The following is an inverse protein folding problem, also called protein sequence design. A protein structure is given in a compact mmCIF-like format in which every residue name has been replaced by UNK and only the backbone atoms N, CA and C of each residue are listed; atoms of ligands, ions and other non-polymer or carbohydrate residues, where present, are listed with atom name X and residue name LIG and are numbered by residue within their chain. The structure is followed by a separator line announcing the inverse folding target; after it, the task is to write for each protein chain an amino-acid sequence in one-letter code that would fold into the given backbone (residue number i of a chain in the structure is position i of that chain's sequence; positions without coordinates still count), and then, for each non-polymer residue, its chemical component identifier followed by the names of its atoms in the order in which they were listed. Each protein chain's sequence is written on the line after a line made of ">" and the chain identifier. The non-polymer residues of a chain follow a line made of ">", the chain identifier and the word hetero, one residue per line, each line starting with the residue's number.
data_IF_127921720735
#
_entry.id   IF_127921720735
#
_cell.length_a   1.000
_cell.length_b   1.000
_cell.length_c   1.000
_cell.angle_alpha   90.00
_cell.angle_beta   90.00
_cell.angle_gamma   90.00
#
_symmetry.space_group_name_H-M   'P 1'
#
loop_
_entity.id
_entity.type
_entity.pdbx_description
1 polymer ?
#
# COMPACT_ATOMS: atom_id res chain seq x y z
N UNK A 1 12.29 -33.88 -60.39
CA UNK A 1 10.87 -33.07 -59.65
C UNK A 1 11.50 -32.34 -58.60
N UNK A 2 10.90 -31.68 -57.92
CA UNK A 2 10.94 -31.04 -56.39
C UNK A 2 10.13 -31.17 -55.48
N UNK A 3 9.87 -31.74 -53.95
CA UNK A 3 9.86 -31.80 -53.16
C UNK A 3 10.30 -32.28 -52.07
N UNK A 4 10.17 -31.81 -50.53
CA UNK A 4 10.20 -32.97 -49.17
C UNK A 4 10.84 -31.85 -48.03
N UNK A 5 12.05 -31.14 -48.34
CA UNK A 5 12.95 -31.12 -47.16
C UNK A 5 12.49 -29.83 -46.66
N UNK A 6 11.32 -29.33 -46.30
CA UNK A 6 11.09 -28.09 -45.72
C UNK A 6 9.87 -28.29 -44.60
N UNK A 7 9.62 -29.63 -44.14
CA UNK A 7 8.78 -30.06 -42.85
C UNK A 7 9.70 -30.23 -41.83
N UNK A 8 10.82 -30.88 -41.57
CA UNK A 8 11.91 -30.77 -40.84
C UNK A 8 11.92 -29.64 -39.87
N UNK A 9 12.54 -28.61 -40.49
CA UNK A 9 13.00 -27.24 -40.15
C UNK A 9 11.68 -27.09 -39.01
N UNK A 10 10.66 -26.59 -39.49
CA UNK A 10 9.87 -26.18 -38.45
C UNK A 10 8.92 -26.80 -37.22
N UNK A 11 9.20 -28.29 -37.31
CA UNK A 11 9.21 -28.89 -36.20
C UNK A 11 9.95 -28.61 -34.84
N UNK A 12 11.20 -28.66 -35.35
CA UNK A 12 12.49 -28.44 -33.98
C UNK A 12 12.09 -26.95 -33.38
N UNK A 13 11.65 -26.07 -34.41
CA UNK A 13 11.44 -24.32 -33.55
C UNK A 13 10.34 -24.44 -32.57
N UNK A 14 9.48 -25.33 -32.57
CA UNK A 14 8.28 -25.37 -31.50
C UNK A 14 8.11 -25.88 -30.33
N UNK A 15 9.70 -26.32 -30.06
CA UNK A 15 10.12 -26.65 -28.60
C UNK A 15 10.68 -26.07 -27.55
N UNK A 16 11.58 -24.29 -28.00
CA UNK A 16 11.86 -23.36 -27.14
C UNK A 16 10.84 -22.71 -27.06
N UNK A 17 9.35 -22.79 -26.93
CA UNK A 17 8.78 -21.51 -27.06
C UNK A 17 7.50 -21.63 -25.47
N UNK A 18 8.37 -22.52 -24.67
CA UNK A 18 7.85 -22.35 -22.75
C UNK A 18 8.26 -21.28 -22.38
N UNK A 19 7.25 -20.47 -22.23
CA UNK A 19 7.28 -19.32 -21.62
C UNK A 19 7.60 -19.71 -20.50
N UNK A 20 8.37 -19.57 -19.60
CA UNK A 20 8.57 -19.71 -18.06
C UNK A 20 7.08 -18.53 -17.77
N UNK A 21 6.27 -19.11 -17.48
CA UNK A 21 5.28 -18.40 -16.24
C UNK A 21 6.49 -18.04 -15.41
N UNK A 22 7.17 -16.69 -14.88
CA UNK A 22 7.73 -16.98 -13.59
C UNK A 22 7.06 -16.47 -12.47
N UNK A 23 6.31 -17.66 -12.32
CA UNK A 23 5.58 -17.47 -10.73
C UNK A 23 6.52 -17.49 -9.99
N UNK A 24 6.24 -15.89 -9.34
CA UNK A 24 6.97 -15.29 -8.04
C UNK A 24 6.20 -16.61 -6.81
N UNK A 25 7.08 -17.40 -6.57
CA UNK A 25 6.98 -18.43 -5.48
C UNK A 25 7.32 -17.42 -4.13
N UNK A 26 6.71 -17.08 -3.09
CA UNK A 26 7.61 -17.13 -1.83
C UNK A 26 7.21 -17.86 -0.92
N UNK A 27 8.42 -18.24 -0.16
CA UNK A 27 8.39 -19.60 0.81
C UNK A 27 8.73 -19.66 1.78
N UNK A 28 8.85 -20.23 3.00
CA UNK A 28 9.74 -20.21 4.02
C UNK A 28 10.81 -21.18 3.67
N UNK A 29 12.16 -21.02 3.99
CA UNK A 29 13.16 -22.46 4.22
C UNK A 29 13.57 -21.65 5.73
N UNK A 30 14.82 -22.92 6.00
CA UNK A 30 14.99 -23.47 7.50
C UNK A 30 15.13 -22.07 8.11
N UNK A 31 16.02 -20.88 7.37
CA UNK A 31 17.05 -19.74 8.07
C UNK A 31 16.80 -18.74 7.05
N UNK A 32 16.01 -18.47 6.50
CA UNK A 32 15.78 -17.16 5.66
C UNK A 32 14.44 -17.83 4.14
N UNK A 33 13.71 -16.24 4.14
CA UNK A 33 13.06 -16.39 3.36
C UNK A 33 13.01 -16.57 1.96
N UNK A 34 12.44 -17.43 0.94
CA UNK A 34 12.72 -18.03 -0.23
C UNK A 34 11.95 -17.10 -1.01
N UNK A 35 12.67 -16.61 -2.39
CA UNK A 35 12.03 -15.67 -3.54
C UNK A 35 12.38 -16.53 -4.51
N UNK A 36 11.68 -17.16 -5.27
CA UNK A 36 11.54 -18.10 -6.45
C UNK A 36 13.13 -18.79 -5.93
N UNK A 37 13.06 -19.82 -4.81
CA UNK A 37 13.89 -20.67 -4.38
C UNK A 37 15.04 -20.18 -3.98
N UNK A 38 15.46 -18.34 -4.41
CA UNK A 38 16.45 -18.12 -3.78
C UNK A 38 16.63 -17.21 -2.58
N UNK A 39 17.58 -17.27 -1.29
CA UNK A 39 17.26 -16.22 -0.25
C UNK A 39 16.85 -15.11 -0.39
N UNK A 40 16.22 -14.60 0.27
CA UNK A 40 15.50 -12.82 -0.14
C UNK A 40 15.22 -12.43 1.79
N UNK A 41 16.59 -11.52 1.22
CA UNK A 41 16.07 -10.43 2.63
C UNK A 41 15.06 -9.37 2.11
N UNK A 42 13.88 -9.23 2.75
CA UNK A 42 12.98 -8.14 3.23
C UNK A 42 13.59 -7.10 3.60
N UNK A 43 13.64 -5.99 2.65
CA UNK A 43 14.23 -4.65 3.16
C UNK A 43 12.81 -3.90 3.19
N UNK A 44 12.23 -3.94 4.21
CA UNK A 44 10.83 -3.02 3.87
C UNK A 44 10.52 -2.00 4.74
N UNK A 45 9.30 -0.50 3.97
CA UNK A 45 9.09 0.29 4.93
C UNK A 45 8.03 0.49 4.46
N UNK A 46 6.91 0.73 5.13
CA UNK A 46 5.64 1.40 5.48
C UNK A 46 5.53 2.13 4.07
N UNK A 47 4.42 2.13 3.30
CA UNK A 47 4.07 3.65 2.60
C UNK A 47 2.26 3.12 3.00
N UNK A 48 1.36 4.34 2.49
CA UNK A 48 0.10 4.27 2.41
C UNK A 48 -0.53 5.61 2.01
N UNK A 49 -1.86 5.40 0.90
CA UNK A 49 -2.25 6.40 0.34
C UNK A 49 -2.69 8.31 0.87
N UNK A 50 -2.75 8.54 2.35
CA UNK A 50 -3.62 9.28 3.28
C UNK A 50 -4.12 10.58 2.75
N UNK A 51 -3.38 11.69 2.81
CA UNK A 51 -1.59 11.96 3.16
C UNK A 51 -0.42 11.65 2.14
N UNK A 52 -1.02 10.96 0.67
CA UNK A 52 -0.55 10.57 -0.36
C UNK A 52 -1.61 9.93 -1.40
N UNK A 53 -1.64 11.72 -2.07
CA UNK A 53 -2.10 11.88 -3.47
C UNK A 53 -1.47 10.67 -4.29
N UNK A 54 -2.51 9.89 -5.06
CA UNK A 54 -2.68 9.07 -6.32
C UNK A 54 -1.68 9.37 -7.56
N UNK A 55 -1.55 10.68 -7.59
CA UNK A 55 -0.39 11.46 -8.94
C UNK A 55 1.20 11.18 -8.33
N UNK A 56 1.11 10.70 -6.88
CA UNK A 56 2.80 11.02 -5.78
C UNK A 56 3.05 9.45 -6.14
N UNK A 57 2.02 8.22 -5.68
CA UNK A 57 2.43 7.18 -5.63
C UNK A 57 3.58 6.15 -6.22
N UNK A 58 3.87 6.48 -7.36
CA UNK A 58 5.02 5.92 -8.56
C UNK A 58 6.42 7.26 -8.25
N UNK A 59 5.98 7.88 -7.12
CA UNK A 59 7.06 8.65 -7.18
C UNK A 59 8.03 8.52 -6.09
N UNK A 60 6.87 8.30 -4.83
CA UNK A 60 7.18 7.69 -3.56
C UNK A 60 7.69 6.21 -3.43
N UNK A 61 7.03 5.27 -4.24
CA UNK A 61 7.93 4.22 -4.78
C UNK A 61 8.89 4.13 -5.24
N UNK A 62 9.66 5.46 -5.87
CA UNK A 62 11.24 5.19 -6.17
C UNK A 62 11.89 6.43 -5.12
N UNK A 63 11.27 7.02 -4.10
CA UNK A 63 12.03 7.72 -3.01
C UNK A 63 12.55 6.11 -2.45
N UNK A 64 11.18 5.40 -1.75
CA UNK A 64 11.73 4.19 -1.22
C UNK A 64 12.44 3.02 -1.89
N UNK A 65 12.51 2.71 -3.50
CA UNK A 65 13.58 1.99 -4.24
C UNK A 65 14.97 2.68 -3.84
N UNK A 66 15.27 4.08 -4.09
CA UNK A 66 16.56 4.94 -4.00
C UNK A 66 16.57 4.80 -2.12
N UNK A 67 15.91 4.80 -1.63
CA UNK A 67 16.28 4.38 0.07
C UNK A 67 17.34 3.32 -0.19
N UNK A 68 16.85 1.99 -0.63
CA UNK A 68 17.21 0.45 -0.61
C UNK A 68 16.14 -0.01 -0.07
N UNK A 69 14.97 0.18 -0.07
CA UNK A 69 13.72 -0.73 0.33
C UNK A 69 13.63 -1.49 -0.92
N UNK A 70 13.37 -3.15 -1.17
CA UNK A 70 12.82 -3.44 -2.03
C UNK A 70 11.42 -4.37 -2.07
N UNK A 71 11.06 -3.92 -0.98
CA UNK A 71 9.45 -4.16 -0.37
C UNK A 71 8.93 -2.98 0.35
N UNK A 72 7.48 -2.61 -0.06
CA UNK A 72 6.47 -1.84 0.61
C UNK A 72 5.95 -2.86 1.28
N UNK A 73 5.49 -1.85 2.68
CA UNK A 73 4.27 -2.43 3.96
C UNK A 73 3.63 -1.46 3.79
N UNK A 74 2.31 -2.29 3.82
CA UNK A 74 0.91 -1.74 4.00
C UNK A 74 -0.23 -2.40 5.25
N UNK A 75 -1.48 -1.58 5.83
CA UNK A 75 -2.49 -1.73 5.61
C UNK A 75 -3.68 -1.79 4.92
N UNK A 76 -4.83 -1.99 4.76
CA UNK A 76 -5.84 -1.80 4.62
C UNK A 76 -6.92 -1.44 5.49
N UNK A 77 -7.64 -0.59 4.66
CA UNK A 77 -8.50 0.26 6.20
C UNK A 77 -10.14 -0.05 5.35
N UNK A 78 -10.60 -0.49 6.64
CA UNK A 78 -11.89 -1.26 6.02
C UNK A 78 -13.04 0.44 6.12
N UNK A 79 -13.26 1.11 6.66
CA UNK A 79 -13.89 2.48 6.76
C UNK A 79 -13.61 3.19 5.47
N UNK A 80 -12.63 3.25 4.96
CA UNK A 80 -12.23 4.10 3.41
C UNK A 80 -13.51 3.16 2.55
N UNK A 81 -13.40 1.58 2.42
CA UNK A 81 -13.50 0.97 1.27
C UNK A 81 -14.93 0.12 1.64
N UNK A 82 -15.42 0.40 3.35
CA UNK A 82 -17.31 0.35 3.19
C UNK A 82 -17.31 1.33 3.96
N UNK A 83 -17.60 2.77 3.66
CA UNK A 83 -18.30 4.24 3.84
C UNK A 83 -19.37 4.27 4.46
N UNK A 84 -20.04 3.22 3.87
CA UNK A 84 -21.88 3.11 4.04
C UNK A 84 -21.92 1.51 4.08
N UNK A 85 -23.02 1.13 4.56
CA UNK A 85 -23.28 -0.73 4.83
C UNK A 85 -23.34 -1.04 3.54
N UNK A 86 -22.33 -2.04 3.25
CA UNK A 86 -22.40 -2.21 1.73
C UNK A 86 -22.08 -1.61 0.32
N UNK A 87 -21.84 -0.52 0.79
CA UNK A 87 -21.40 0.41 -0.33
C UNK A 87 -19.86 0.41 -0.55
N UNK A 88 -19.61 -0.55 -1.64
CA UNK A 88 -17.84 -0.13 -1.64
C UNK A 88 -16.80 0.65 -2.29
N UNK A 89 -16.07 1.19 -2.29
CA UNK A 89 -15.04 1.94 -2.76
C UNK A 89 -13.77 1.91 -3.28
N UNK A 90 -13.19 1.65 -4.13
CA UNK A 90 -12.21 0.98 -4.46
C UNK A 90 -11.20 2.08 -5.29
N UNK A 91 -11.98 3.36 -5.86
CA UNK A 91 -11.71 4.36 -6.79
C UNK A 91 -10.93 5.48 -6.69
N UNK A 92 -10.26 6.20 -7.52
CA UNK A 92 -9.86 7.46 -7.19
C UNK A 92 -8.70 7.41 -6.59
N UNK A 93 -8.37 8.26 -5.06
CA UNK A 93 -7.29 7.75 -4.55
C UNK A 93 -7.52 6.48 -3.51
N UNK A 94 -8.98 5.60 -3.66
CA UNK A 94 -9.39 4.38 -3.21
C UNK A 94 -8.90 3.17 -3.40
N UNK A 95 -8.19 3.26 -4.95
CA UNK A 95 -7.81 2.22 -6.30
C UNK A 95 -6.79 1.66 -6.16
N UNK A 96 -6.63 0.71 -4.53
CA UNK A 96 -5.34 -0.28 -4.85
C UNK A 96 -4.81 -0.75 -6.29
N UNK A 97 -5.82 -1.19 -7.15
CA UNK A 97 -5.85 -2.21 -8.39
C UNK A 97 -3.85 -0.97 -9.33
N UNK A 98 -4.25 0.07 -9.02
CA UNK A 98 -3.23 0.63 -9.36
C UNK A 98 -2.16 1.17 -7.93
N UNK A 99 -2.37 1.65 -7.11
CA UNK A 99 -1.07 1.38 -5.77
C UNK A 99 -0.29 0.15 -5.77
N UNK A 100 -0.67 -1.22 -6.12
CA UNK A 100 -0.18 -2.36 -6.38
C UNK A 100 0.76 -2.77 -7.75
N UNK A 101 0.12 -1.99 -8.64
CA UNK A 101 0.63 -2.10 -9.68
C UNK A 101 2.01 -1.32 -10.23
N UNK A 102 1.70 0.14 -9.00
CA UNK A 102 2.68 0.62 -9.42
C UNK A 102 4.14 0.67 -8.39
N UNK A 103 3.77 -0.20 -7.53
CA UNK A 103 4.70 -0.77 -7.26
C UNK A 103 5.48 -2.45 -7.72
N UNK A 104 4.88 -2.58 -8.05
CA UNK A 104 5.46 -3.52 -9.54
C UNK A 104 5.91 -3.27 -10.46
N UNK A 105 5.36 -1.99 -11.17
CA UNK A 105 6.05 -1.72 -12.07
C UNK A 105 6.94 -0.63 -12.43
N UNK A 106 6.78 -0.05 -10.73
CA UNK A 106 8.71 0.31 -10.41
C UNK A 106 9.73 -0.88 -9.55
N UNK A 107 9.31 -2.10 -9.75
CA UNK A 107 9.75 -3.28 -9.28
C UNK A 107 10.24 -3.48 -7.73
N UNK A 108 9.24 -3.19 -6.86
CA UNK A 108 9.27 -3.24 -5.45
C UNK A 108 7.56 -3.95 -5.57
N UNK A 109 8.11 -5.18 -4.06
CA UNK A 109 7.39 -5.67 -3.58
C UNK A 109 6.31 -5.51 -2.52
N UNK A 110 4.82 -5.86 -2.37
CA UNK A 110 4.25 -5.51 -1.46
C UNK A 110 3.80 -6.17 -0.45
N UNK A 111 4.16 -5.85 0.85
CA UNK A 111 3.15 -6.78 2.16
C UNK A 111 1.71 -6.11 2.32
N UNK A 112 1.02 -6.98 2.34
CA UNK A 112 -0.62 -6.33 3.12
C UNK A 112 -0.84 -6.89 4.37
N UNK A 113 -1.70 -6.22 4.80
CA UNK A 113 -1.94 -6.31 6.03
C UNK A 113 -3.52 -5.99 6.42
N UNK A 114 -4.21 -7.00 5.95
CA UNK A 114 -5.93 -6.74 5.66
C UNK A 114 -6.74 -6.95 6.69
N UNK A 115 -6.30 -6.91 7.60
CA UNK A 115 -6.69 -6.82 9.17
C UNK A 115 -7.90 -5.55 9.01
N UNK A 116 -9.15 -6.12 10.08
CA UNK A 116 -10.38 -5.67 10.24
C UNK A 116 -9.98 -4.43 11.20
N UNK A 117 -8.90 -4.39 12.00
CA UNK A 117 -8.40 -3.79 13.14
C UNK A 117 -7.18 -3.57 12.63
N UNK A 118 -6.67 -2.34 12.12
CA UNK A 118 -5.04 -1.98 11.87
C UNK A 118 -4.69 -1.26 12.99
N UNK A 119 -4.99 -0.40 13.73
CA UNK A 119 -4.52 0.24 14.41
C UNK A 119 -4.24 1.45 13.71
N UNK A 120 -2.48 1.62 13.40
CA UNK A 120 -1.97 2.84 12.40
C UNK A 120 -2.30 4.16 12.44
N UNK A 121 -2.91 4.69 13.85
CA UNK A 121 -3.06 5.96 14.41
C UNK A 121 -4.11 6.75 12.72
N UNK A 122 -5.23 5.82 12.73
CA UNK A 122 -6.25 6.03 12.32
C UNK A 122 -7.49 5.61 12.56
N UNK A 123 -8.80 6.72 11.99
CA UNK A 123 -10.13 6.57 12.32
C UNK A 123 -10.54 5.28 13.10
N UNK A 124 -10.93 5.18 14.53
CA UNK A 124 -11.40 3.63 14.61
C UNK A 124 -10.68 2.50 14.51
N UNK A 125 -9.35 2.93 14.78
CA UNK A 125 -8.09 1.76 13.95
C UNK A 125 -8.61 0.68 13.11
N UNK A 126 -9.05 1.66 11.85
CA UNK A 126 -9.54 1.41 10.25
C UNK A 126 -11.06 0.67 10.77
N UNK A 127 -11.95 0.46 11.33
CA UNK A 127 -13.17 0.26 11.49
C UNK A 127 -14.42 1.23 10.98
N UNK A 128 -15.44 0.59 10.31
CA UNK A 128 -16.31 2.01 10.31
C UNK A 128 -17.33 2.51 11.17
N UNK A 129 -17.42 3.04 11.76
CA UNK A 129 -17.99 3.93 12.71
C UNK A 129 -19.26 3.11 13.03
N UNK A 130 -20.32 2.86 12.08
CA UNK A 130 -21.41 2.28 11.94
C UNK A 130 -21.71 0.66 13.20
N UNK A 131 -19.60 0.71 13.29
CA UNK A 131 -19.72 -1.01 13.97
C UNK A 131 -20.08 -0.53 15.28
N UNK A 132 -19.74 0.64 15.74
CA UNK A 132 -20.29 0.83 17.42
C UNK A 132 -21.55 0.53 17.57
N UNK A 133 -22.62 1.26 16.37
CA UNK A 133 -23.91 1.47 16.46
C UNK A 133 -24.26 0.07 16.09
N UNK A 134 -23.86 -1.09 16.25
CA UNK A 134 -24.46 -2.27 15.55
C UNK A 134 -24.99 -3.35 16.73
N UNK A 135 -26.41 -3.65 17.24
CA UNK A 135 -26.41 -3.99 18.51
C UNK A 135 -25.87 -5.57 18.47
N UNK A 136 -25.19 -6.74 19.11
CA UNK A 136 -24.70 -7.56 19.80
C UNK A 136 -23.38 -7.23 18.64
N UNK A 137 -22.89 -6.38 17.98
CA UNK A 137 -21.66 -6.53 17.36
C UNK A 137 -20.41 -5.82 18.15
N UNK A 138 -19.15 -7.14 18.52
CA UNK A 138 -18.35 -6.51 19.72
C UNK A 138 -17.22 -6.64 18.33
N UNK A 139 -16.26 -5.17 18.44
CA UNK A 139 -15.06 -5.32 17.66
C UNK A 139 -14.30 -6.03 18.20
N UNK A 140 -13.20 -6.77 17.22
CA UNK A 140 -11.88 -7.37 17.48
C UNK A 140 -12.25 -8.87 18.72
N UNK A 141 -14.12 -9.58 18.32
CA UNK A 141 -14.18 -10.53 19.11
C UNK A 141 -14.56 -11.81 18.41
N UNK A 142 -15.32 -12.66 18.78
CA UNK A 142 -15.46 -14.09 18.08
C UNK A 142 -17.12 -13.97 17.26
N UNK A 143 -17.61 -12.84 18.17
CA UNK A 143 -19.39 -12.34 18.03
C UNK A 143 -19.49 -12.89 15.95
N UNK A 144 -21.08 -13.62 16.23
CA UNK A 144 -21.52 -13.56 14.99
C UNK A 144 -21.51 -12.31 14.05
N UNK A 145 -21.99 -11.59 14.24
CA UNK A 145 -22.36 -10.06 13.83
C UNK A 145 -20.87 -9.65 13.42
N UNK A 146 -20.39 -9.83 14.03
CA UNK A 146 -18.73 -8.87 13.88
C UNK A 146 -17.59 -9.95 12.52
N UNK A 147 -18.03 -11.28 12.45
CA UNK A 147 -17.15 -12.24 11.85
C UNK A 147 -18.10 -12.16 10.58
N UNK A 148 -19.07 -12.00 10.48
CA UNK A 148 -19.73 -11.52 9.23
C UNK A 148 -19.88 -10.22 8.68
N UNK A 149 -20.04 -9.37 9.03
CA UNK A 149 -19.37 -8.16 8.79
C UNK A 149 -17.90 -8.06 8.44
N UNK A 150 -16.91 -8.86 9.24
CA UNK A 150 -15.76 -8.52 8.40
C UNK A 150 -15.61 -9.74 7.12
N UNK A 151 -16.19 -10.68 7.11
CA UNK A 151 -16.18 -11.93 6.12
C UNK A 151 -16.95 -11.02 4.51
N UNK A 152 -17.72 -10.12 4.52
CA UNK A 152 -18.13 -9.22 3.76
C UNK A 152 -16.93 -8.09 3.29
N UNK A 153 -16.57 -7.30 3.99
CA UNK A 153 -15.71 -6.78 3.39
C UNK A 153 -14.39 -7.19 2.89
N UNK A 154 -13.45 -8.23 3.68
CA UNK A 154 -12.31 -8.98 3.52
C UNK A 154 -12.91 -9.81 1.78
N UNK A 155 -13.99 -10.28 1.59
CA UNK A 155 -14.60 -10.72 0.52
C UNK A 155 -14.25 -9.47 -0.82
N UNK A 156 -14.74 -8.13 -0.76
CA UNK A 156 -15.05 -7.48 -1.54
C UNK A 156 -13.50 -6.54 -1.73
N UNK A 157 -13.11 -5.96 -0.37
CA UNK A 157 -11.81 -6.31 -0.34
C UNK A 157 -10.68 -7.56 -1.57
N UNK A 158 -11.40 -9.05 -1.62
CA UNK A 158 -10.64 -10.03 -1.64
C UNK A 158 -10.70 -9.93 -3.50
N UNK A 159 -11.72 -9.36 -4.30
CA UNK A 159 -11.99 -9.30 -5.47
C UNK A 159 -10.64 -7.92 -6.39
N UNK A 160 -10.46 -7.14 -5.67
CA UNK A 160 -9.32 -6.03 -6.02
C UNK A 160 -8.01 -7.28 -5.63
N UNK A 161 -8.57 -7.77 -4.48
CA UNK A 161 -7.33 -8.86 -3.79
C UNK A 161 -7.01 -10.71 -4.34
N UNK A 162 -7.22 -10.40 -5.54
CA UNK A 162 -7.25 -11.59 -6.56
C UNK A 162 -6.67 -11.22 -7.39
N UNK A 163 -6.05 -10.70 -8.24
CA UNK A 163 -5.13 -10.14 -9.38
C UNK A 163 -3.65 -9.87 -9.04
N UNK A 164 -3.25 -9.51 -8.07
CA UNK A 164 -2.10 -8.53 -7.66
C UNK A 164 -0.80 -9.01 -6.66
N UNK A 165 -1.06 -9.82 -5.18
CA UNK A 165 -0.03 -10.34 -4.81
C UNK A 165 0.98 -11.05 -5.53
N UNK A 166 1.88 -11.03 -4.94
CA UNK A 166 2.63 -12.91 -5.26
C UNK A 166 2.11 -14.35 -5.75
N UNK A 167 0.46 -14.11 -4.47
CA UNK A 167 -0.23 -15.13 -5.32
C UNK A 167 -1.94 -14.53 -5.01
N UNK A 168 -1.94 -13.26 -5.73
CA UNK A 168 -2.56 -12.32 -6.33
C UNK A 168 -3.75 -11.64 -4.89
N UNK A 169 -3.74 -10.12 -4.74
CA UNK A 169 -3.96 -9.34 -3.50
C UNK A 169 -3.59 -7.63 -3.53
N UNK A 170 -4.06 -7.13 -2.55
CA UNK A 170 -4.25 -5.71 -2.09
C UNK A 170 -5.08 -4.43 -1.69
N UNK A 171 -4.99 -3.49 -0.59
CA UNK A 171 -6.15 -1.97 -0.84
C UNK A 171 -5.05 -1.00 -0.32
N UNK A 172 -4.50 0.40 -0.63
CA UNK A 172 -3.89 1.38 -0.54
C UNK A 172 -3.61 2.67 0.72
N UNK A 173 -5.02 2.85 1.16
CA UNK A 173 -5.56 4.07 2.53
C UNK A 173 -5.88 5.74 2.07
N UNK A 174 -7.32 6.06 2.66
CA UNK A 174 -7.63 8.11 2.90
C UNK A 174 -7.64 8.64 3.82
N UNK A 175 -8.97 9.17 4.46
CA UNK A 175 -10.00 10.82 5.08
C UNK A 175 -8.94 10.73 6.44
N UNK A 176 -8.76 10.08 7.30
CA UNK A 176 -8.26 10.39 8.32
C UNK A 176 -7.18 9.97 9.37
N UNK A 177 -7.37 11.06 10.13
CA UNK A 177 -6.52 10.88 11.31
C UNK A 177 -6.86 10.06 12.70
N UNK A 178 -5.87 9.51 13.62
CA UNK A 178 -6.62 8.45 14.62
C UNK A 178 -6.44 9.13 15.84
N UNK A 179 -6.94 8.47 17.26
CA UNK A 179 -6.80 8.75 17.84
C UNK A 179 -6.63 8.03 19.52
N UNK A 180 -5.56 8.16 20.32
CA UNK A 180 -5.47 6.95 21.27
C UNK A 180 -6.59 7.26 22.56
N UNK A 181 -6.29 6.57 23.85
CA UNK A 181 -6.90 6.72 24.73
C UNK A 181 -5.98 6.05 25.72
N UNK A 182 -5.97 6.21 26.87
CA UNK A 182 -5.33 6.06 28.14
C UNK A 182 -6.21 6.01 29.31
N UNK A 183 -5.72 5.20 31.05
CA UNK A 183 -6.86 5.70 32.08
C UNK A 183 -6.65 7.08 32.77
N UNK A 184 -5.94 7.96 32.27
CA UNK A 184 -5.90 9.88 32.90
C UNK A 184 -6.51 10.46 31.56
N UNK A 185 -6.14 10.00 29.95
CA UNK A 185 -6.49 11.07 28.96
C UNK A 185 -7.37 10.00 27.84
N UNK A 186 -8.74 10.49 28.37
CA UNK A 186 -9.86 9.46 27.47
C UNK A 186 -10.17 10.15 25.97
N UNK A 187 -9.27 10.57 25.58
CA UNK A 187 -9.36 11.29 23.86
C UNK A 187 -8.19 11.96 23.77
N UNK A 188 -7.12 11.24 23.09
CA UNK A 188 -6.03 11.92 22.53
C UNK A 188 -5.97 11.91 20.81
N UNK A 189 -6.14 13.35 20.00
CA UNK A 189 -6.55 13.20 19.12
C UNK A 189 -5.18 13.62 18.10
N UNK A 190 -5.14 12.43 17.01
CA UNK A 190 -3.66 13.00 16.82
C UNK A 190 -3.75 13.71 15.65
N UNK A 191 -2.96 14.83 15.02
CA UNK A 191 -2.45 15.73 14.18
C UNK A 191 -2.79 14.88 12.84
N UNK A 192 -3.37 15.58 11.92
CA UNK A 192 -3.46 15.41 10.55
C UNK A 192 -1.92 14.87 9.93
N UNK A 193 -1.19 15.51 10.41
CA UNK A 193 0.60 15.16 9.97
C UNK A 193 1.19 14.20 9.96
N UNK A 194 1.49 13.02 9.48
CA UNK A 194 2.11 11.77 9.76
C UNK A 194 3.74 11.30 9.33
N UNK A 195 4.45 12.56 9.06
CA UNK A 195 5.79 12.97 8.86
C UNK A 195 6.29 12.03 9.52
N UNK A 196 5.98 10.90 10.78
CA UNK A 196 6.37 10.24 11.72
C UNK A 196 8.02 10.44 12.32
N UNK A 197 8.45 11.70 12.01
CA UNK A 197 10.22 12.20 12.26
C UNK A 197 10.75 10.24 11.25
N UNK A 198 10.32 10.49 9.95
CA UNK A 198 11.20 9.34 9.16
C UNK A 198 12.20 9.71 8.65
N UNK A 199 12.67 8.69 8.03
CA UNK A 199 13.52 8.94 6.41
C UNK A 199 13.32 10.12 5.68
N UNK A 200 12.17 10.09 5.20
CA UNK A 200 10.99 10.94 4.49
C UNK A 200 10.50 11.77 5.13
N UNK A 201 9.95 13.03 4.36
CA UNK A 201 9.26 14.04 5.40
C UNK A 201 7.53 14.05 5.09
N UNK A 202 7.13 14.55 5.31
CA UNK A 202 5.43 14.45 5.09
C UNK A 202 5.15 14.84 3.64
N UNK A 203 6.64 16.03 2.79
CA UNK A 203 6.25 16.47 1.25
C UNK A 203 7.38 14.95 0.75
N UNK A 204 7.51 14.23 1.57
CA UNK A 204 8.51 12.72 1.29
C UNK A 204 9.69 13.31 0.51
N UNK A 205 10.09 14.15 0.86
CA UNK A 205 12.10 14.61 0.58
C UNK A 205 12.81 13.88 1.43
N UNK A 206 13.82 13.67 1.09
CA UNK A 206 14.96 13.21 1.97
C UNK A 206 15.28 13.83 3.15
N UNK A 207 15.34 13.15 4.49
CA UNK A 207 16.05 13.31 5.70
C UNK A 207 17.22 13.12 5.88
N UNK A 208 18.11 14.05 6.45
CA UNK A 208 19.32 12.71 6.78
C UNK A 208 19.39 11.38 6.96
N UNK A 209 18.50 10.82 8.03
CA UNK A 209 17.96 9.65 8.19
C UNK A 209 18.08 8.26 6.80
N UNK A 210 17.42 9.57 5.79
CA UNK A 210 17.56 8.23 4.19
C UNK A 210 18.55 7.80 4.33
N UNK A 211 19.66 9.22 4.16
CA UNK A 211 21.10 9.49 3.89
C UNK A 211 21.87 8.05 4.52
N UNK A 212 21.57 7.68 5.99
CA UNK A 212 22.34 7.33 6.81
C UNK A 212 21.81 5.85 6.66
N UNK A 213 20.66 5.42 6.71
CA UNK A 213 19.87 4.24 6.15
C UNK A 213 20.47 3.65 4.34
N UNK A 214 20.67 5.07 3.45
CA UNK A 214 21.09 4.44 2.50
C UNK A 214 22.25 3.89 2.32
N UNK A 215 23.27 4.22 3.09
CA UNK A 215 24.53 4.08 3.40
C UNK A 215 24.93 2.69 4.43
N UNK A 216 24.27 2.61 5.38
CA UNK A 216 24.00 1.23 5.61
C UNK A 216 23.41 0.10 4.36
N UNK A 217 22.82 0.54 3.50
CA UNK A 217 21.76 -0.12 2.73
C UNK A 217 23.23 -0.80 1.66
N UNK A 218 23.85 0.47 1.32
CA UNK A 218 24.98 0.40 0.37
C UNK A 218 26.10 -0.80 0.63
N UNK A 219 26.60 -0.52 2.02
CA UNK A 219 27.69 -1.50 2.72
C UNK A 219 27.24 -3.28 2.63
N UNK A 220 25.60 -3.26 2.29
CA UNK A 220 25.18 -4.77 2.43
C UNK A 220 24.85 -5.30 1.53
N UNK A 221 24.86 -4.16 0.29
CA UNK A 221 24.39 -5.19 -1.32
C UNK A 221 25.39 -6.14 -1.70
N UNK A 222 24.89 -7.01 -2.64
CA UNK A 222 25.55 -8.26 -3.36
C UNK A 222 26.78 -7.48 -4.46
N UNK A 223 27.45 -8.13 -4.13
CA UNK A 223 28.66 -7.49 -5.19
C UNK A 223 28.71 -7.38 -6.35
N UNK A 224 29.00 -6.20 -7.23
CA UNK A 224 28.54 -5.53 -8.02
C UNK A 224 27.44 -4.52 -8.45
N UNK A 225 26.27 -4.92 -7.27
CA UNK A 225 25.28 -4.22 -7.24
C UNK A 225 25.22 -2.90 -7.02
N UNK A 226 24.32 -1.98 -7.32
CA UNK A 226 24.32 -0.31 -6.67
C UNK A 226 22.74 0.00 -6.43
N UNK A 227 22.70 0.98 -5.35
CA UNK A 227 21.13 1.45 -5.01
C UNK A 227 20.82 2.88 -6.41
N UNK A 228 19.62 2.40 -7.16
CA UNK A 228 19.56 3.78 -7.93
C UNK A 228 19.70 5.29 -7.37
N UNK A 229 19.61 6.12 -8.34
CA UNK A 229 19.93 7.57 -7.53
C UNK A 229 18.99 7.64 -7.20
N UNK A 230 19.30 8.86 -6.09
CA UNK A 230 18.31 10.12 -5.13
C UNK A 230 17.47 10.65 -5.94
N UNK A 231 16.05 10.79 -6.37
CA UNK A 231 15.31 11.67 -6.69
C UNK A 231 15.70 13.00 -6.26
N UNK A 232 15.51 14.14 -7.14
CA UNK A 232 15.75 15.42 -6.93
C UNK A 232 14.36 15.74 -5.93
N UNK A 233 15.17 16.51 -4.39
CA UNK A 233 13.95 17.31 -3.56
C UNK A 233 12.60 18.26 -4.22
N UNK A 234 11.88 17.88 -4.05
CA UNK A 234 10.72 18.53 -4.32
C UNK A 234 10.85 20.22 -3.87
N UNK A 235 11.09 21.02 -4.66
CA UNK A 235 10.95 22.15 -4.64
C UNK A 235 9.21 23.01 -4.31
N UNK A 236 8.89 23.30 -3.08
CA UNK A 236 8.17 24.33 -2.25
C UNK A 236 7.86 25.14 -3.21
N UNK A 237 6.81 25.52 -3.05
CA UNK A 237 6.38 27.39 -4.73
C UNK A 237 5.80 28.07 -2.83
N UNK A 238 6.22 29.04 -2.42
CA UNK A 238 5.17 30.53 -2.05
C UNK A 238 3.88 30.88 -2.90
N UNK A 239 2.76 30.64 -2.18
CA UNK A 239 1.44 30.63 -3.20
C UNK A 239 1.74 32.77 -2.23
N UNK A 240 0.56 33.35 -3.49
CA UNK A 240 0.53 34.37 -3.07
C UNK A 240 -1.28 34.35 -2.18
N UNK A 241 -1.32 35.38 -1.28
CA UNK A 241 -2.65 35.39 -0.40
C UNK A 241 -4.04 34.91 -0.99
N UNK A 242 -4.35 33.98 -0.73
CA UNK A 242 -5.30 33.91 -1.42
C UNK A 242 -6.70 34.58 -0.68
N UNK A 243 -7.62 35.51 -1.20
CA UNK A 243 -8.28 36.12 -0.97
C UNK A 243 -9.61 35.09 -1.15
N UNK A 244 -10.46 34.56 -0.23
CA UNK A 244 -11.61 33.46 -0.41
C UNK A 244 -12.86 35.00 -0.76
N UNK A 245 -13.33 34.92 -2.26
CA UNK A 245 -14.53 36.17 -2.78
C UNK A 245 -15.77 35.45 -2.39
N UNK A 246 -15.78 34.05 -1.53
CA UNK A 246 -17.40 33.93 -1.64
C UNK A 246 -17.11 32.94 -0.06
N UNK A 247 -18.34 32.66 0.64
CA UNK A 247 -18.71 32.59 1.66
C UNK A 247 -20.11 31.68 1.82
N UNK A 248 -20.43 30.36 2.05
CA UNK A 248 -21.91 30.13 2.71
C UNK A 248 -21.64 29.38 4.13
N UNK A 249 -22.53 29.63 5.34
CA UNK A 249 -22.67 28.73 6.27
C UNK A 249 -22.94 27.18 6.32
N UNK A 250 -22.52 26.29 6.56
CA UNK A 250 -22.70 25.15 6.76
C UNK A 250 -24.34 24.58 6.83
N UNK A 251 -25.00 25.54 7.88
CA UNK A 251 -26.46 25.56 7.95
C UNK A 251 -27.02 26.65 6.82
N UNK A 252 -26.62 27.33 6.17
CA UNK A 252 -27.58 27.59 4.62
C UNK A 252 -27.37 26.77 3.63
N UNK A 253 -26.65 25.68 4.10
CA UNK A 253 -27.08 24.39 2.97
C UNK A 253 -27.47 23.35 3.61
N UNK A 254 -28.33 23.34 4.80
CA UNK A 254 -28.75 22.21 5.64
C UNK A 254 -30.26 22.59 5.27
N UNK A 255 -30.93 22.15 4.15
CA UNK A 255 -32.69 22.46 4.06
C UNK A 255 -33.40 21.29 5.05
N UNK A 256 -34.23 22.57 5.90
CA UNK A 256 -34.97 22.19 7.48
C UNK A 256 -36.25 22.43 7.04
#
# INVERSE_FOLDING_TARGET
>A
MKKNNLVFVFLFLVIVASAQRCQHVFTLGDNSFLLVGKPFQMISGEIHYPRVPREAWRQRMRMAKAMGLNTIGTYVFWNVHEPQKGHYDFSGNNDIAAFVKEAKAEGLWVILRPSPYVCAEWEFGGYPYRLQNEKRLIVRSKEAAYVKAYRNYIMEVGKQLAPLQVNHGGTTRAFMNGANYNDKNPYEPQISSYDYDAPLDEAENTTEKFMQFREVTTKHLPAGETLPPVPVTKKSIALNNIHFIQSVTVLDLLLF
#
